data_IF_076032914527
#
_entry.id   IF_076032914527
#
_cell.length_a   1.000
_cell.length_b   1.000
_cell.length_c   1.000
_cell.angle_alpha   90.00
_cell.angle_beta   90.00
_cell.angle_gamma   90.00
#
_symmetry.space_group_name_H-M   'P 1'
#
loop_
_entity.id
_entity.type
_entity.pdbx_description
1 polymer ?
#
# COMPACT_ATOMS: atom_id res chain seq x y z
N UNK A 1 -11.63 41.15 -5.28
CA UNK A 1 -12.02 40.07 -4.65
C UNK A 1 -11.73 39.20 -5.05
N UNK A 2 -10.53 38.03 -4.39
CA UNK A 2 -9.59 37.23 -4.64
C UNK A 2 -10.34 35.85 -4.20
N UNK A 3 -10.63 35.41 -5.72
CA UNK A 3 -11.35 33.77 -5.18
C UNK A 3 -10.76 32.74 -4.88
N UNK A 4 -10.55 31.89 -3.82
CA UNK A 4 -9.53 30.96 -3.12
C UNK A 4 -10.22 29.59 -4.15
N UNK A 5 -10.11 30.01 -5.75
CA UNK A 5 -10.69 28.46 -6.33
C UNK A 5 -8.95 27.32 -6.48
N UNK A 6 -9.11 26.43 -6.07
CA UNK A 6 -7.82 25.27 -5.77
C UNK A 6 -7.03 25.58 -5.01
N UNK A 7 -7.05 25.57 -3.64
CA UNK A 7 -6.66 25.02 -2.82
C UNK A 7 -5.84 23.37 -2.97
N UNK A 8 -5.05 22.83 -4.27
CA UNK A 8 -4.15 21.63 -4.92
C UNK A 8 -4.29 20.95 -3.16
N UNK A 9 -5.19 19.61 -3.29
CA UNK A 9 -5.52 19.24 -1.84
C UNK A 9 -3.66 18.37 -2.06
N UNK A 10 -2.60 18.52 -0.72
CA UNK A 10 -1.69 18.01 -1.09
C UNK A 10 -2.05 16.32 -0.73
N UNK A 11 -1.48 15.41 -1.42
CA UNK A 11 -1.78 14.18 -1.71
C UNK A 11 0.14 13.14 -1.46
N UNK A 12 0.33 12.77 -0.36
CA UNK A 12 1.99 12.24 -0.04
C UNK A 12 1.70 10.86 -1.21
N UNK A 13 1.96 11.18 -2.32
CA UNK A 13 1.91 10.10 -3.34
C UNK A 13 2.92 9.03 -3.36
N UNK A 14 4.40 9.71 -2.62
CA UNK A 14 5.41 8.49 -2.57
C UNK A 14 4.95 7.75 -0.97
N UNK A 15 3.96 8.31 -0.57
CA UNK A 15 4.25 7.61 0.75
C UNK A 15 2.99 6.50 0.50
N UNK A 16 2.38 6.95 0.10
CA UNK A 16 0.82 6.04 -0.37
C UNK A 16 1.49 5.03 -0.96
N UNK A 17 2.15 5.11 -1.98
CA UNK A 17 2.89 4.39 -2.96
C UNK A 17 3.69 3.17 -2.38
N UNK A 18 4.68 3.76 -0.82
CA UNK A 18 4.97 2.49 -0.25
C UNK A 18 4.39 1.59 0.65
N UNK A 19 3.40 2.22 1.63
CA UNK A 19 2.26 1.49 1.93
C UNK A 19 1.49 0.83 1.55
N UNK A 20 1.37 0.36 -0.08
CA UNK A 20 0.90 -0.29 -0.83
C UNK A 20 1.91 -1.21 -1.25
N UNK A 21 2.76 -0.75 -1.64
CA UNK A 21 4.18 -1.93 -1.55
C UNK A 21 4.02 -2.65 -0.38
N UNK A 22 4.23 -1.92 0.94
CA UNK A 22 4.10 -2.99 2.55
C UNK A 22 2.96 -4.13 2.15
N UNK A 23 1.53 -3.78 2.39
CA UNK A 23 0.84 -4.71 1.94
C UNK A 23 1.02 -5.64 0.96
N UNK A 24 1.63 -5.44 -0.20
CA UNK A 24 1.42 -6.56 -1.03
C UNK A 24 2.67 -7.31 -0.71
N UNK A 25 3.64 -6.73 0.07
CA UNK A 25 5.04 -7.78 0.40
C UNK A 25 4.48 -8.64 1.57
N UNK A 26 3.99 -7.93 3.16
CA UNK A 26 2.96 -8.60 4.03
C UNK A 26 2.05 -10.03 3.22
N UNK A 27 1.44 -9.52 2.19
CA UNK A 27 0.25 -10.43 1.94
C UNK A 27 1.04 -11.71 1.30
N UNK A 28 2.38 -11.30 0.38
CA UNK A 28 3.13 -12.42 -0.80
C UNK A 28 3.71 -13.09 0.65
N UNK A 29 4.39 -12.58 2.00
CA UNK A 29 5.08 -13.57 2.39
C UNK A 29 3.97 -14.50 3.60
N UNK A 30 2.58 -13.75 3.49
CA UNK A 30 1.72 -14.48 4.68
C UNK A 30 1.42 -15.76 3.25
N UNK A 31 1.15 -15.58 2.47
CA UNK A 31 0.47 -16.54 1.33
C UNK A 31 1.72 -17.83 1.27
N UNK A 32 2.99 -17.14 1.06
CA UNK A 32 4.51 -17.66 0.71
C UNK A 32 4.19 -18.91 1.73
N UNK A 33 4.26 -18.57 3.22
CA UNK A 33 4.25 -19.21 4.77
C UNK A 33 3.19 -19.94 4.58
N UNK A 34 2.06 -19.92 4.07
CA UNK A 34 0.65 -20.79 4.48
C UNK A 34 0.99 -21.57 3.31
N UNK A 35 1.29 -21.40 1.88
CA UNK A 35 1.84 -22.76 0.98
C UNK A 35 2.68 -23.52 1.80
N UNK A 36 3.88 -22.98 2.14
CA UNK A 36 4.78 -24.05 2.52
C UNK A 36 4.40 -24.50 3.63
N UNK A 37 3.54 -24.56 4.96
CA UNK A 37 2.41 -24.68 5.66
C UNK A 37 2.17 -25.77 5.08
N UNK A 38 0.66 -25.82 4.27
CA UNK A 38 -0.08 -26.61 3.23
C UNK A 38 0.71 -27.96 2.64
N UNK A 39 2.10 -27.27 2.10
CA UNK A 39 3.18 -28.62 1.39
C UNK A 39 3.59 -29.39 2.36
N UNK A 40 3.59 -29.22 3.64
CA UNK A 40 4.13 -30.08 5.07
C UNK A 40 3.16 -30.76 5.36
N UNK A 41 1.81 -30.96 4.98
CA UNK A 41 1.15 -31.60 5.62
C UNK A 41 0.31 -32.80 4.11
#
# INVERSE_FOLDING_TARGET
MQSPENSEKFVPKGAVAFFIFLIVLGIILWFSTYFIMLSRI
#
